data_IF_867629660763
#
_entry.id   IF_867629660763
#
_cell.length_a   1.000
_cell.length_b   1.000
_cell.length_c   1.000
_cell.angle_alpha   90.00
_cell.angle_beta   90.00
_cell.angle_gamma   90.00
#
_symmetry.space_group_name_H-M   'P 1'
#
loop_
_entity.id
_entity.type
_entity.pdbx_description
1 polymer ?
#
# COMPACT_ATOMS: atom_id res chain seq x y z
N UNK A 1 -19.73 -3.04 -5.25
CA UNK A 1 -18.88 -3.02 -5.59
C UNK A 1 -18.22 -2.08 -5.94
N UNK A 2 -17.51 -0.84 -6.40
CA UNK A 2 -17.00 0.26 -7.25
C UNK A 2 -16.15 -0.38 -8.49
N UNK A 3 -16.52 -0.31 -9.56
CA UNK A 3 -15.97 -0.84 -10.48
C UNK A 3 -15.22 0.14 -10.87
N UNK A 4 -13.13 0.21 -10.39
CA UNK A 4 -12.28 1.02 -10.76
C UNK A 4 -11.92 0.93 -12.00
N UNK A 5 -10.99 1.48 -12.85
CA UNK A 5 -10.47 1.57 -14.13
C UNK A 5 -8.98 0.81 -13.71
N UNK A 6 -8.66 0.33 -14.66
CA UNK A 6 -7.41 -0.52 -14.39
C UNK A 6 -6.36 0.88 -14.62
N UNK A 7 -6.22 1.40 -14.92
CA UNK A 7 -5.32 2.92 -14.69
C UNK A 7 -5.49 3.52 -13.57
N UNK A 8 -6.62 2.94 -12.62
CA UNK A 8 -6.79 4.04 -11.45
C UNK A 8 -6.04 3.65 -10.07
N UNK A 9 -5.42 4.71 -9.48
CA UNK A 9 -4.76 4.37 -8.59
C UNK A 9 -4.40 3.38 -7.86
N UNK A 10 -5.37 3.00 -7.19
CA UNK A 10 -5.90 1.59 -6.13
C UNK A 10 -6.11 0.39 -6.86
N UNK A 11 -6.21 0.72 -8.03
CA UNK A 11 -5.69 -0.69 -8.75
C UNK A 11 -3.83 -1.22 -9.23
N UNK A 12 -3.52 -0.03 -10.12
CA UNK A 12 -2.20 -0.18 -9.99
C UNK A 12 -1.32 -0.09 -8.44
N UNK A 13 -1.96 -0.18 -7.74
CA UNK A 13 -1.45 -0.01 -6.14
C UNK A 13 -1.09 -1.37 -5.57
N UNK A 14 -2.35 -1.80 -5.89
CA UNK A 14 -2.91 -3.21 -5.41
C UNK A 14 -2.14 -4.13 -5.99
N UNK A 15 -1.90 -4.44 -7.51
CA UNK A 15 -0.93 -4.98 -8.12
C UNK A 15 0.30 -4.58 -8.42
N UNK A 16 0.90 -3.63 -7.41
CA UNK A 16 2.25 -3.61 -7.02
C UNK A 16 2.82 -2.90 -8.48
N UNK A 17 2.36 -2.44 -8.62
CA UNK A 17 2.64 -1.63 -10.21
C UNK A 17 3.40 -0.10 -10.11
N UNK A 18 2.97 0.36 -8.62
CA UNK A 18 3.11 1.97 -8.48
C UNK A 18 3.49 1.55 -6.58
N UNK A 19 4.30 2.40 -5.84
CA UNK A 19 4.86 2.57 -4.84
C UNK A 19 3.61 3.02 -3.73
N UNK A 20 3.27 2.87 -2.74
CA UNK A 20 2.25 3.52 -1.62
C UNK A 20 2.71 4.75 -1.69
N UNK A 21 3.71 4.99 -1.73
CA UNK A 21 4.48 6.50 -2.11
C UNK A 21 3.59 7.56 -3.22
N UNK A 22 3.45 7.01 -4.44
CA UNK A 22 3.45 7.38 -5.54
C UNK A 22 1.64 6.79 -5.56
N UNK A 23 0.83 6.14 -4.86
CA UNK A 23 -0.64 5.90 -5.04
C UNK A 23 -0.94 7.11 -4.14
N UNK A 24 -0.37 7.40 -2.68
CA UNK A 24 -1.06 8.23 -1.61
C UNK A 24 -0.84 9.89 -2.45
N UNK A 25 0.07 9.74 -2.95
CA UNK A 25 0.24 11.29 -3.69
C UNK A 25 -0.93 11.62 -5.02
N UNK A 26 -0.89 10.86 -5.42
CA UNK A 26 -1.73 10.56 -7.10
C UNK A 26 -3.50 10.74 -6.40
N UNK A 27 -3.48 9.78 -5.08
CA UNK A 27 -5.09 10.14 -4.32
C UNK A 27 -5.39 11.17 -3.63
N UNK A 28 -4.09 12.17 -3.25
CA UNK A 28 -4.42 13.52 -2.59
C UNK A 28 -4.75 12.71 -0.91
N UNK A 29 -4.33 11.73 -0.83
CA UNK A 29 -4.37 10.89 0.53
C UNK A 29 -3.36 11.11 1.56
N UNK A 30 -3.87 11.25 3.10
CA UNK A 30 -3.10 11.48 4.17
C UNK A 30 -1.66 10.60 4.32
N UNK A 31 -1.96 9.52 4.28
CA UNK A 31 -0.79 8.43 4.14
C UNK A 31 -1.39 7.16 4.12
N UNK A 32 -0.49 6.15 3.79
CA UNK A 32 -0.07 4.69 3.73
C UNK A 32 -1.51 4.14 4.48
N UNK A 33 -1.80 4.25 5.84
CA UNK A 33 -2.78 3.42 6.27
C UNK A 33 -4.40 3.96 5.89
N UNK A 34 -4.48 5.52 5.30
CA UNK A 34 -5.42 5.24 4.75
C UNK A 34 -5.80 5.28 3.23
N UNK A 35 -4.50 5.04 2.75
CA UNK A 35 -4.40 3.85 1.06
C UNK A 35 -4.99 2.70 1.28
N UNK A 36 -4.82 2.01 2.80
CA UNK A 36 -5.25 0.66 2.76
C UNK A 36 -6.78 0.48 3.22
N UNK A 37 -7.35 1.56 3.47
CA UNK A 37 -8.26 1.42 4.04
C UNK A 37 -9.38 1.82 2.41
N UNK A 38 -8.63 2.32 1.44
CA UNK A 38 -9.34 2.94 0.79
C UNK A 38 -9.26 1.67 -0.54
N UNK A 39 -8.29 0.78 -0.44
CA UNK A 39 -8.02 -1.00 -1.07
C UNK A 39 -9.10 -1.44 -0.55
N UNK A 40 -9.14 -1.61 0.61
CA UNK A 40 -9.83 -2.56 1.35
C UNK A 40 -11.62 -1.98 0.92
N UNK A 41 -11.83 -0.79 0.96
CA UNK A 41 -13.45 -0.24 0.54
C UNK A 41 -14.04 -0.73 -0.55
N UNK A 42 -12.65 -0.75 -1.71
CA UNK A 42 -12.54 -1.19 -3.22
C UNK A 42 -12.54 -2.72 -3.10
N UNK A 43 -12.64 -3.34 -1.88
CA UNK A 43 -12.62 -4.69 -2.40
C UNK A 43 -11.42 -5.18 -3.13
N UNK A 44 -10.41 -4.25 -3.64
CA UNK A 44 -9.41 -5.16 -3.75
C UNK A 44 -8.24 -5.45 -2.92
N UNK A 45 -7.44 -6.44 -3.78
CA UNK A 45 -6.37 -7.20 -2.40
C UNK A 45 -5.03 -6.21 -2.24
N UNK A 46 -4.86 -6.15 -0.82
CA UNK A 46 -3.90 -5.56 -0.01
C UNK A 46 -2.75 -6.03 -0.53
N UNK A 47 -1.53 -5.63 -0.92
CA UNK A 47 -0.33 -5.86 -1.61
C UNK A 47 0.58 -6.45 -0.09
N UNK A 48 0.64 -7.52 -0.50
CA UNK A 48 2.06 -8.20 1.01
C UNK A 48 3.46 -7.38 0.72
N UNK A 49 4.16 -7.21 1.74
CA UNK A 49 5.36 -6.93 1.73
C UNK A 49 6.08 -8.12 1.12
N UNK A 50 7.69 -7.97 0.40
CA UNK A 50 8.22 -9.01 0.30
C UNK A 50 8.94 -9.46 1.57
N UNK A 51 9.61 -10.75 1.42
CA UNK A 51 9.94 -11.44 2.53
C UNK A 51 11.40 -10.17 3.01
N UNK A 52 12.26 -9.94 1.94
CA UNK A 52 13.06 -8.84 2.21
C UNK A 52 12.52 -7.71 2.72
N UNK A 53 11.45 -6.93 2.35
CA UNK A 53 10.75 -5.81 2.86
C UNK A 53 10.65 -6.04 4.81
N UNK A 54 10.10 -7.26 4.94
CA UNK A 54 9.53 -7.94 6.01
C UNK A 54 10.70 -7.81 6.87
N UNK A 55 12.04 -8.64 6.51
CA UNK A 55 13.52 -8.96 7.44
C UNK A 55 13.77 -7.50 7.51
N UNK A 56 14.00 -6.34 6.42
CA UNK A 56 14.40 -5.56 6.84
C UNK A 56 13.29 -4.22 8.18
N UNK A 57 11.60 -4.43 8.03
CA UNK A 57 10.85 -3.88 9.46
C UNK A 57 11.36 -4.60 10.32
N UNK A 58 11.41 -5.65 10.29
CA UNK A 58 12.13 -6.53 11.98
C UNK A 58 13.53 -6.75 12.25
N UNK A 59 14.32 -5.66 11.57
CA UNK A 59 15.64 -5.16 12.09
C UNK A 59 15.39 -3.74 12.31
N UNK A 60 14.81 -2.85 12.02
CA UNK A 60 14.05 -1.82 11.67
C UNK A 60 13.71 -2.01 13.43
N UNK A 61 12.45 -2.70 14.08
CA UNK A 61 12.17 -2.70 15.15
C UNK A 61 12.91 -2.94 15.76
N UNK A 62 13.68 -3.76 15.79
CA UNK A 62 14.72 -4.57 16.71
C UNK A 62 15.50 -3.55 17.49
N UNK A 63 15.55 -2.52 16.20
CA UNK A 63 17.22 -1.18 16.37
C UNK A 63 16.40 -0.33 17.37
N UNK A 64 14.80 0.21 17.47
CA UNK A 64 14.27 1.36 17.81
C UNK A 64 13.82 0.47 19.24
N UNK A 65 13.11 -0.70 19.75
CA UNK A 65 12.88 -1.02 20.74
C UNK A 65 14.15 -1.88 21.96
N UNK A 66 15.79 -1.04 21.56
CA UNK A 66 16.45 -1.10 22.97
C UNK A 66 16.71 0.00 23.49
#
# INVERSE_FOLDING_TARGET
>A
MIQLSDTHPLTLYSRGQISSAVAVHSLKIRDHASLLVYVGDAGLQIPMPSDAEIDRQVESFRTIWR
#
